data_IF_626308483110
#
_entry.id   IF_626308483110
#
_cell.length_a   1.000
_cell.length_b   1.000
_cell.length_c   1.000
_cell.angle_alpha   90.00
_cell.angle_beta   90.00
_cell.angle_gamma   90.00
#
_symmetry.space_group_name_H-M   'P 1'
#
loop_
_entity.id
_entity.type
_entity.pdbx_description
1 polymer ?
#
# COMPACT_ATOMS: atom_id res chain seq x y z
N UNK A 1 -12.82 24.03 -3.63
CA UNK A 1 -13.28 22.57 -2.95
C UNK A 1 -14.57 23.15 -1.62
N UNK A 2 -15.11 22.67 -1.17
CA UNK A 2 -16.48 23.01 0.32
C UNK A 2 -15.88 21.75 1.01
N UNK A 3 -15.67 21.87 1.99
CA UNK A 3 -15.47 20.86 3.08
C UNK A 3 -16.14 20.78 4.00
N UNK A 4 -16.50 19.33 4.23
CA UNK A 4 -18.10 18.28 4.22
C UNK A 4 -17.24 17.33 5.55
N UNK A 5 -18.10 17.41 6.62
CA UNK A 5 -17.82 16.18 7.33
C UNK A 5 -18.36 15.14 7.50
N UNK A 6 -17.82 14.06 7.61
CA UNK A 6 -18.83 12.53 7.22
C UNK A 6 -19.48 12.28 8.48
N UNK A 7 -19.94 11.39 8.54
CA UNK A 7 -20.23 10.43 10.08
C UNK A 7 -19.64 9.77 10.61
N UNK A 8 -18.78 9.68 11.35
CA UNK A 8 -18.23 8.49 12.60
C UNK A 8 -17.11 7.58 12.11
N UNK A 9 -16.27 7.81 12.51
CA UNK A 9 -15.55 6.42 13.21
C UNK A 9 -14.22 7.25 14.59
N UNK A 10 -13.88 6.30 15.60
CA UNK A 10 -13.12 7.75 15.94
C UNK A 10 -11.58 7.81 16.19
N UNK A 11 -11.22 6.75 14.91
CA UNK A 11 -10.16 6.42 15.06
C UNK A 11 -8.82 7.75 14.29
N UNK A 12 -9.50 8.32 13.36
CA UNK A 12 -9.13 9.92 12.68
C UNK A 12 -10.70 10.48 11.98
N UNK A 13 -10.91 11.80 12.18
CA UNK A 13 -11.85 12.67 11.22
C UNK A 13 -11.55 12.55 9.95
N UNK A 14 -12.13 11.86 9.08
CA UNK A 14 -11.70 11.95 7.13
C UNK A 14 -12.60 13.51 6.86
N UNK A 15 -11.75 14.32 6.38
CA UNK A 15 -12.08 15.34 6.09
C UNK A 15 -12.86 15.08 4.12
N UNK A 16 -14.24 15.35 4.16
CA UNK A 16 -14.62 15.01 2.76
C UNK A 16 -14.51 16.76 2.37
N UNK A 17 -14.06 16.52 0.67
CA UNK A 17 -14.47 17.56 0.03
C UNK A 17 -15.25 17.52 -1.72
N UNK A 18 -16.10 18.02 -1.74
CA UNK A 18 -16.72 18.58 -3.25
C UNK A 18 -16.00 19.39 -4.01
N UNK A 19 -15.91 19.13 -5.23
CA UNK A 19 -15.26 19.95 -6.29
C UNK A 19 -16.19 20.98 -7.09
N UNK A 20 -15.79 22.19 -6.89
CA UNK A 20 -16.89 23.25 -7.33
C UNK A 20 -16.26 23.55 -8.17
N UNK A 21 -17.59 23.21 -9.32
CA UNK A 21 -17.25 23.33 -11.14
C UNK A 21 -18.00 24.85 -11.37
N UNK A 22 -17.28 25.14 -12.60
CA UNK A 22 -18.56 26.53 -13.26
C UNK A 22 -19.52 26.54 -13.40
N UNK A 23 -20.07 27.26 -13.40
CA UNK A 23 -21.85 27.41 -13.94
C UNK A 23 -22.34 26.74 -15.00
N UNK A 24 -23.62 25.71 -14.80
CA UNK A 24 -23.95 25.29 -15.76
C UNK A 24 -23.18 23.40 -16.16
N UNK A 25 -22.26 23.40 -15.23
CA UNK A 25 -21.15 21.66 -15.05
C UNK A 25 -21.84 21.25 -14.43
N UNK A 26 -22.73 20.43 -14.61
CA UNK A 26 -23.44 18.93 -13.63
C UNK A 26 -22.63 18.29 -13.57
N UNK A 27 -21.60 17.98 -13.53
CA UNK A 27 -20.68 16.61 -12.81
C UNK A 27 -20.36 17.16 -11.14
N UNK A 28 -20.21 15.61 -10.56
CA UNK A 28 -19.67 15.84 -9.33
C UNK A 28 -18.50 15.19 -8.71
N UNK A 29 -17.76 15.76 -8.50
CA UNK A 29 -16.54 14.97 -8.25
C UNK A 29 -16.35 15.16 -6.46
N UNK A 30 -16.40 13.97 -5.39
CA UNK A 30 -15.63 13.90 -4.35
C UNK A 30 -14.66 13.45 -4.05
N UNK A 31 -14.11 13.75 -2.76
CA UNK A 31 -12.92 13.03 -2.52
C UNK A 31 -12.94 12.91 -0.90
N UNK A 32 -12.19 12.36 -0.39
CA UNK A 32 -11.93 12.41 1.37
C UNK A 32 -10.45 12.48 1.83
N UNK A 33 -9.92 12.87 2.47
CA UNK A 33 -8.46 13.12 3.26
C UNK A 33 -8.94 12.41 4.73
N UNK A 34 -7.26 11.49 4.77
CA UNK A 34 -7.26 11.01 5.72
C UNK A 34 -6.47 12.10 6.83
N UNK A 35 -6.83 12.40 7.87
CA UNK A 35 -6.28 13.12 8.88
C UNK A 35 -4.93 12.24 9.45
N UNK A 36 -3.89 12.37 9.57
CA UNK A 36 -2.75 11.37 9.74
C UNK A 36 -1.96 12.10 10.80
N UNK A 37 -2.04 11.66 12.04
CA UNK A 37 -1.48 12.74 13.28
C UNK A 37 0.20 12.99 13.09
N UNK A 38 0.88 13.75 13.55
CA UNK A 38 2.60 13.74 13.63
C UNK A 38 3.47 12.73 13.96
N UNK A 39 2.75 11.85 15.19
CA UNK A 39 2.64 11.09 15.74
C UNK A 39 2.12 9.45 15.47
N UNK A 40 2.96 8.59 15.92
CA UNK A 40 2.21 6.91 15.54
C UNK A 40 3.32 6.31 14.72
N UNK A 41 2.37 4.88 14.12
CA UNK A 41 3.21 4.00 13.41
C UNK A 41 1.54 4.50 12.16
N UNK A 42 2.76 4.34 10.54
CA UNK A 42 2.04 4.44 9.52
C UNK A 42 2.88 3.09 8.66
N UNK A 43 1.53 2.34 8.27
CA UNK A 43 1.98 1.43 7.34
C UNK A 43 1.87 1.10 6.06
N UNK A 44 2.97 1.16 5.40
CA UNK A 44 2.97 1.50 3.51
C UNK A 44 2.71 -0.16 2.96
N UNK A 45 1.47 -0.71 2.59
CA UNK A 45 1.15 -1.86 2.30
C UNK A 45 1.70 -1.73 0.08
N UNK A 46 1.64 -3.16 -0.16
CA UNK A 46 1.39 -3.18 -1.66
C UNK A 46 0.55 -3.85 -1.89
N UNK A 47 -0.32 -3.67 -3.19
CA UNK A 47 -1.50 -4.39 -3.48
C UNK A 47 -1.32 -5.37 -3.73
N UNK A 48 -1.17 -6.01 -5.35
CA UNK A 48 -0.93 -6.98 -6.10
C UNK A 48 -0.30 -7.83 -5.62
N UNK A 49 -0.82 -9.57 -5.22
CA UNK A 49 -0.49 -10.36 -4.47
C UNK A 49 0.14 -9.95 -2.93
N UNK A 50 -0.14 -8.78 -2.62
CA UNK A 50 -0.07 -8.92 -0.71
C UNK A 50 -1.54 -8.76 -0.37
N UNK A 51 -2.46 -7.57 -0.65
CA UNK A 51 -3.69 -7.77 -0.04
C UNK A 51 -4.95 -8.34 -1.33
N UNK A 52 -4.61 -8.16 -2.63
CA UNK A 52 -5.28 -8.65 -3.43
C UNK A 52 -4.79 -9.54 -4.75
N UNK A 53 -5.21 -10.96 -4.48
CA UNK A 53 -4.51 -11.80 -5.37
C UNK A 53 -4.38 -11.21 -6.87
N UNK A 54 -3.17 -11.79 -7.28
CA UNK A 54 -3.62 -11.77 -8.41
C UNK A 54 -2.56 -12.76 -9.37
N UNK A 55 -3.19 -13.13 -10.65
CA UNK A 55 -2.35 -14.21 -11.53
C UNK A 55 -1.27 -13.87 -12.37
N UNK A 56 0.05 -13.14 -11.77
CA UNK A 56 0.88 -13.00 -11.80
C UNK A 56 1.94 -13.38 -13.37
N UNK A 57 1.54 -14.83 -13.91
CA UNK A 57 1.97 -14.99 -14.70
C UNK A 57 2.07 -14.42 -15.84
N UNK A 58 1.18 -13.42 -16.49
CA UNK A 58 1.66 -12.25 -17.58
C UNK A 58 0.94 -10.92 -17.53
N UNK A 59 1.92 -10.02 -16.55
CA UNK A 59 1.45 -8.73 -16.61
C UNK A 59 0.89 -8.13 -17.65
N UNK A 60 1.03 -8.61 -19.05
CA UNK A 60 0.67 -7.83 -20.53
C UNK A 60 -0.81 -8.19 -20.57
N UNK A 61 -1.70 -9.71 -20.26
CA UNK A 61 -2.65 -9.88 -20.42
C UNK A 61 -3.49 -9.58 -18.91
N UNK A 62 -3.04 -9.05 -17.75
CA UNK A 62 -3.28 -8.69 -16.65
C UNK A 62 -4.07 -7.10 -16.80
N UNK A 63 -3.29 -6.60 -17.21
CA UNK A 63 -3.68 -5.04 -17.69
C UNK A 63 -5.01 -5.11 -18.17
N UNK A 64 -5.16 -6.23 -19.38
CA UNK A 64 -6.00 -6.19 -20.22
C UNK A 64 -7.51 -6.68 -19.50
N UNK A 65 -7.45 -7.27 -18.55
CA UNK A 65 -8.46 -8.81 -18.15
C UNK A 65 -8.50 -7.86 -16.93
N UNK A 66 -7.91 -7.55 -15.98
CA UNK A 66 -7.96 -6.73 -14.65
C UNK A 66 -9.48 -5.40 -14.75
N UNK A 67 -9.88 -5.22 -16.04
CA UNK A 67 -11.14 -5.03 -15.91
C UNK A 67 -12.44 -5.51 -16.03
N UNK A 68 -11.97 -6.94 -16.29
CA UNK A 68 -13.36 -7.47 -16.64
C UNK A 68 -13.24 -8.86 -15.41
N UNK A 69 -12.19 -9.24 -14.82
CA UNK A 69 -12.02 -10.11 -13.27
C UNK A 69 -12.57 -8.92 -12.31
N UNK A 70 -13.52 -9.55 -11.39
CA UNK A 70 -13.54 -9.23 -10.30
C UNK A 70 -11.70 -9.46 -9.08
N UNK A 71 -12.10 -8.70 -8.54
CA UNK A 71 -11.12 -8.59 -7.30
C UNK A 71 -10.73 -9.61 -6.29
N UNK A 72 -9.95 -10.35 -6.07
CA UNK A 72 -10.11 -11.39 -5.31
C UNK A 72 -9.25 -10.81 -3.52
N UNK A 73 -9.60 -11.42 -2.66
CA UNK A 73 -8.65 -10.60 -1.32
C UNK A 73 -8.20 -12.19 -1.44
N UNK A 74 -6.59 -11.62 -0.73
CA UNK A 74 -5.86 -12.47 0.20
C UNK A 74 -6.39 -12.35 1.47
N UNK A 75 -7.01 -13.90 1.88
CA UNK A 75 -7.64 -14.23 3.19
C UNK A 75 -6.85 -13.47 4.35
N UNK A 76 -7.78 -13.41 5.07
CA UNK A 76 -6.73 -12.74 6.36
C UNK A 76 -6.33 -11.74 6.43
N UNK A 77 -6.12 -10.86 5.63
CA UNK A 77 -5.51 -9.65 5.27
C UNK A 77 -6.21 -8.53 5.83
N UNK A 78 -7.21 -8.30 5.81
CA UNK A 78 -8.22 -7.46 5.96
C UNK A 78 -8.46 -7.70 7.50
N UNK A 79 -8.50 -8.77 8.28
CA UNK A 79 -8.32 -8.94 9.58
C UNK A 79 -7.82 -7.83 10.13
N UNK A 80 -6.23 -8.55 9.50
CA UNK A 80 -4.98 -8.40 10.15
C UNK A 80 -4.87 -6.83 10.05
N UNK A 81 -5.28 -5.96 8.87
CA UNK A 81 -5.04 -4.59 8.80
C UNK A 81 -6.24 -4.08 9.84
N UNK A 82 -6.96 -4.37 9.96
CA UNK A 82 -8.44 -3.61 11.16
C UNK A 82 -7.75 -3.73 12.04
N UNK A 83 -7.05 -4.89 12.69
CA UNK A 83 -6.10 -5.23 14.30
C UNK A 83 -4.94 -4.07 14.47
N UNK A 84 -4.60 -3.74 12.85
CA UNK A 84 -3.66 -2.68 12.89
C UNK A 84 -4.04 -1.32 12.90
N UNK A 85 -4.85 -1.07 12.15
CA UNK A 85 -6.13 0.11 12.05
C UNK A 85 -6.58 0.49 13.71
N UNK A 86 -7.48 -0.52 14.11
CA UNK A 86 -7.68 -0.67 15.72
C UNK A 86 -6.44 0.27 16.66
N UNK A 87 -5.46 -0.24 16.67
CA UNK A 87 -4.11 -0.17 16.65
C UNK A 87 -3.67 1.60 17.26
N UNK A 88 -4.28 2.04 15.91
CA UNK A 88 -3.88 3.24 15.50
C UNK A 88 -2.95 3.48 14.58
N UNK A 89 -2.73 2.28 13.78
CA UNK A 89 -1.65 2.69 12.73
C UNK A 89 -2.66 3.46 11.59
N UNK A 90 -1.79 4.21 11.23
CA UNK A 90 -2.72 4.90 9.75
C UNK A 90 -1.73 3.80 8.36
N UNK A 91 -2.79 3.82 7.10
CA UNK A 91 -2.47 3.14 6.20
C UNK A 91 -1.84 4.10 4.97
N UNK A 92 -1.11 3.25 4.13
CA UNK A 92 -0.81 3.81 2.74
C UNK A 92 -0.87 3.18 2.29
N UNK A 93 -1.54 3.13 0.65
CA UNK A 93 -1.35 1.54 -0.30
C UNK A 93 -0.37 2.12 -1.63
N UNK A 94 0.69 1.07 -1.69
CA UNK A 94 1.32 2.10 -3.05
C UNK A 94 1.06 0.65 -4.09
N UNK A 95 0.98 0.93 -5.28
CA UNK A 95 0.78 -0.28 -6.41
C UNK A 95 1.60 0.32 -7.89
N UNK A 96 2.05 -0.78 -8.01
CA UNK A 96 2.70 -0.17 -9.85
C UNK A 96 1.20 -0.18 -10.63
N UNK A 97 0.03 -0.77 -10.50
CA UNK A 97 -1.00 -0.61 -11.59
C UNK A 97 -1.51 0.63 -11.62
N UNK A 98 -2.04 0.92 -12.87
CA UNK A 98 -1.87 2.05 -13.36
C UNK A 98 -3.27 2.62 -12.36
N UNK A 99 -3.58 4.22 -12.37
CA UNK A 99 -4.52 5.08 -11.91
C UNK A 99 -5.72 4.82 -12.48
N UNK A 100 -6.21 4.27 -13.41
CA UNK A 100 -7.52 4.20 -13.57
C UNK A 100 -8.18 3.09 -13.17
N UNK A 101 -7.66 2.04 -12.45
CA UNK A 101 -8.01 1.70 -11.37
C UNK A 101 -8.91 1.60 -10.20
N UNK A 102 -8.48 3.24 -9.90
CA UNK A 102 -8.83 3.88 -8.82
C UNK A 102 -10.09 3.13 -7.96
N UNK A 103 -11.04 3.29 -9.29
CA UNK A 103 -12.32 3.35 -8.67
C UNK A 103 -12.83 1.87 -8.22
N UNK A 104 -12.37 0.84 -9.31
CA UNK A 104 -12.53 -0.61 -9.15
C UNK A 104 -11.50 -0.94 -7.49
N UNK A 105 -11.00 -0.51 -7.08
CA UNK A 105 -9.79 -0.24 -5.94
C UNK A 105 -10.33 0.05 -4.78
N UNK A 106 -11.07 1.20 -5.12
CA UNK A 106 -12.09 1.68 -3.83
C UNK A 106 -13.47 0.85 -3.74
N UNK A 107 -13.71 0.15 -4.19
CA UNK A 107 -15.07 -0.83 -3.94
C UNK A 107 -14.46 -1.82 -3.49
N UNK A 108 -13.37 -2.36 -4.07
CA UNK A 108 -12.96 -3.63 -3.51
C UNK A 108 -12.21 -3.52 -2.36
N UNK A 109 -11.51 -2.91 -1.50
CA UNK A 109 -11.13 -1.85 -0.46
C UNK A 109 -12.90 -1.74 0.77
N UNK A 110 -13.42 -1.35 -0.15
CA UNK A 110 -14.83 -1.16 0.72
C UNK A 110 -15.25 -2.50 1.08
N UNK A 111 -15.57 -3.49 -0.05
CA UNK A 111 -16.31 -4.73 -0.03
C UNK A 111 -15.40 -5.29 0.97
N UNK A 112 -14.52 -5.32 1.17
CA UNK A 112 -13.33 -6.35 1.92
C UNK A 112 -12.96 -5.62 3.13
N UNK A 113 -13.74 -4.53 3.41
CA UNK A 113 -13.19 -3.80 4.53
C UNK A 113 -11.99 -3.63 5.03
N UNK A 114 -11.32 -3.37 4.20
CA UNK A 114 -9.79 -2.53 4.37
C UNK A 114 -9.68 -1.46 5.01
N UNK A 115 -8.94 -1.01 5.82
CA UNK A 115 -8.56 0.38 6.56
C UNK A 115 -8.88 1.55 5.25
N UNK A 116 -9.20 2.42 5.34
CA UNK A 116 -9.53 3.48 4.71
C UNK A 116 -8.07 4.29 4.64
N UNK A 117 -7.30 4.58 3.58
CA UNK A 117 -5.90 4.93 3.42
C UNK A 117 -6.33 5.36 2.24
N UNK A 118 -4.47 6.29 2.09
CA UNK A 118 -4.53 6.89 0.44
C UNK A 118 -3.66 5.78 -0.32
N UNK A 119 -4.23 5.69 -1.47
CA UNK A 119 -4.41 4.41 -2.88
C UNK A 119 -2.86 5.26 -3.93
N UNK A 120 -1.89 5.25 -3.19
CA UNK A 120 -0.81 5.89 -4.41
C UNK A 120 -0.68 4.85 -5.70
N UNK A 121 -1.04 5.33 -6.76
CA UNK A 121 -1.06 4.61 -7.96
C UNK A 121 0.03 5.02 -9.41
N UNK A 122 0.32 3.99 -10.29
CA UNK A 122 1.28 4.40 -11.06
C UNK A 122 0.31 5.13 -12.05
N UNK A 123 1.17 7.21 -12.25
CA UNK A 123 0.25 7.67 -13.25
C UNK A 123 1.10 6.84 -14.69
N UNK A 124 -0.15 6.52 -15.60
CA UNK A 124 -0.38 5.87 -16.55
C UNK A 124 -1.24 6.98 -17.82
N UNK A 125 -0.29 7.49 -18.83
CA UNK A 125 -0.97 8.00 -19.90
C UNK A 125 -0.35 7.67 -21.38
N UNK A 126 -1.89 6.93 -21.72
CA UNK A 126 -1.78 6.36 -22.88
C UNK A 126 -1.47 7.17 -23.96
N UNK A 127 -1.41 8.18 -24.33
CA UNK A 127 -1.18 9.99 -25.31
C UNK A 127 0.19 9.85 -25.43
N UNK A 128 0.70 10.23 -24.27
CA UNK A 128 2.31 10.80 -24.13
C UNK A 128 3.52 10.16 -23.40
N UNK A 129 3.31 8.90 -23.40
CA UNK A 129 4.28 7.79 -22.85
C UNK A 129 3.82 6.36 -24.35
N UNK A 130 5.06 6.10 -24.82
CA UNK A 130 4.73 4.40 -24.95
C UNK A 130 4.79 3.07 -24.25
N UNK A 131 3.77 2.66 -24.52
CA UNK A 131 2.89 1.47 -23.40
C UNK A 131 3.94 0.84 -22.44
N UNK A 132 5.18 1.13 -23.47
CA UNK A 132 6.64 0.59 -22.33
C UNK A 132 6.85 1.37 -21.36
N UNK A 133 6.32 2.51 -20.68
CA UNK A 133 6.22 3.55 -19.76
C UNK A 133 5.43 2.18 -18.18
N UNK A 134 4.47 1.61 -18.99
CA UNK A 134 4.00 0.65 -17.96
C UNK A 134 4.88 -0.64 -17.44
N UNK A 135 5.30 -0.73 -18.52
CA UNK A 135 6.65 -2.15 -18.61
C UNK A 135 7.97 -1.65 -17.67
N UNK A 136 8.03 -0.17 -16.84
CA UNK A 136 8.87 0.26 -16.29
C UNK A 136 9.30 -0.55 -15.26
N UNK A 137 9.99 -0.61 -14.42
CA UNK A 137 10.79 -1.50 -13.37
C UNK A 137 10.04 -0.38 -11.72
N UNK A 138 8.79 -2.04 -11.67
CA UNK A 138 8.17 -0.74 -10.44
C UNK A 138 9.35 -0.42 -9.39
N UNK A 139 10.63 -0.37 -8.97
CA UNK A 139 11.44 0.36 -8.64
C UNK A 139 11.71 1.69 -8.44
N UNK A 140 11.23 2.21 -9.76
CA UNK A 140 10.98 3.25 -10.22
C UNK A 140 10.13 4.46 -10.39
N UNK A 141 8.98 4.13 -10.05
CA UNK A 141 7.47 4.29 -9.23
C UNK A 141 7.46 4.11 -7.47
N UNK A 142 7.90 2.68 -7.08
CA UNK A 142 7.70 2.51 -5.50
C UNK A 142 8.52 3.32 -5.05
N UNK A 143 9.84 3.60 -5.25
CA UNK A 143 10.73 4.14 -4.44
C UNK A 143 10.58 5.35 -3.58
N UNK A 144 10.05 6.44 -5.19
CA UNK A 144 10.15 7.67 -4.75
C UNK A 144 8.76 7.81 -4.28
N UNK A 145 7.48 7.21 -4.61
CA UNK A 145 6.43 7.24 -3.24
C UNK A 145 6.84 6.93 -1.91
N UNK A 146 7.33 5.94 -1.97
CA UNK A 146 7.23 5.30 -0.15
C UNK A 146 8.28 6.42 0.04
N UNK A 147 9.47 7.20 -0.46
CA UNK A 147 10.15 8.66 0.00
C UNK A 147 9.80 9.54 0.74
N UNK A 148 8.58 10.13 -0.31
CA UNK A 148 7.44 11.08 -0.18
C UNK A 148 6.47 10.77 0.61
N UNK A 149 6.16 9.41 0.71
CA UNK A 149 5.39 9.20 2.35
C UNK A 149 6.19 9.93 3.15
N UNK A 150 7.52 9.03 3.71
CA UNK A 150 8.04 8.94 4.62
C UNK A 150 8.43 10.30 4.87
N UNK A 151 8.88 11.41 3.60
CA UNK A 151 9.22 12.67 4.23
C UNK A 151 8.32 13.61 4.41
N UNK A 152 6.60 13.11 4.34
CA UNK A 152 5.62 13.87 4.29
C UNK A 152 5.20 13.52 6.44
N UNK A 153 5.70 12.66 6.84
CA UNK A 153 5.56 12.06 7.88
C UNK A 153 6.73 12.16 8.95
N UNK A 154 7.49 13.61 8.87
CA UNK A 154 9.23 13.01 9.54
C UNK A 154 8.89 12.43 10.98
N UNK A 155 7.82 12.56 12.21
CA UNK A 155 7.99 12.11 13.35
C UNK A 155 7.18 10.39 13.30
N UNK A 156 6.41 9.70 12.46
CA UNK A 156 6.18 8.23 12.50
C UNK A 156 7.23 7.26 12.27
N UNK A 157 6.95 5.99 13.14
CA UNK A 157 7.31 5.04 12.57
C UNK A 157 6.87 4.18 11.34
N UNK A 158 7.52 3.83 10.53
CA UNK A 158 6.74 3.20 9.19
C UNK A 158 6.76 1.04 9.44
N UNK A 159 5.76 0.63 8.36
CA UNK A 159 6.20 -1.10 8.75
C UNK A 159 5.81 -0.94 7.31
N UNK A 160 6.74 -1.65 6.56
CA UNK A 160 6.20 -2.26 5.15
C UNK A 160 5.79 -3.64 4.75
N UNK A 161 4.95 -3.80 4.04
CA UNK A 161 4.37 -5.11 3.68
C UNK A 161 4.16 -4.84 2.52
N UNK A 162 4.73 -6.19 1.86
CA UNK A 162 4.46 -6.77 0.51
C UNK A 162 4.67 -8.06 0.06
N UNK A 163 4.93 -8.60 -1.07
CA UNK A 163 4.81 -10.05 -1.82
C UNK A 163 5.79 -10.22 -2.06
N UNK A 164 6.30 -11.80 -2.43
CA UNK A 164 7.50 -12.39 -2.93
C UNK A 164 7.83 -12.34 -4.20
N UNK A 165 6.54 -12.07 -5.66
CA UNK A 165 6.24 -12.08 -6.41
C UNK A 165 6.88 -10.96 -7.09
N UNK A 166 7.22 -9.88 -6.76
CA UNK A 166 7.23 -8.44 -7.52
C UNK A 166 8.73 -8.02 -6.46
N UNK A 167 9.06 -7.13 -6.53
CA UNK A 167 10.64 -6.67 -6.45
C UNK A 167 10.51 -5.68 -4.25
N UNK A 168 9.29 -6.03 -4.02
CA UNK A 168 9.12 -5.63 -3.02
C UNK A 168 10.18 -5.47 -1.73
N UNK A 169 10.74 -6.73 -1.33
CA UNK A 169 11.95 -7.62 -0.72
C UNK A 169 13.36 -6.13 -1.57
N UNK A 170 13.50 -5.94 -2.69
CA UNK A 170 14.49 -5.13 -2.96
C UNK A 170 14.49 -3.54 -2.45
N UNK A 171 13.15 -3.34 -3.17
CA UNK A 171 12.46 -2.02 -2.43
C UNK A 171 12.13 -1.44 -1.46
N UNK A 172 12.40 -2.89 -0.19
CA UNK A 172 12.45 -2.60 1.06
C UNK A 172 13.43 -2.21 2.05
N UNK A 173 14.50 -3.13 1.00
CA UNK A 173 15.68 -3.62 1.50
C UNK A 173 16.47 -2.14 1.46
N UNK A 174 16.17 -1.11 0.40
CA UNK A 174 16.67 0.14 0.22
C UNK A 174 16.06 1.55 0.66
N UNK A 175 14.83 0.89 0.63
CA UNK A 175 14.47 2.01 1.54
C UNK A 175 14.72 2.20 3.30
N UNK A 176 14.55 1.01 3.40
CA UNK A 176 15.12 0.24 5.50
C UNK A 176 16.38 0.88 5.46
N UNK A 177 17.61 0.85 4.37
CA UNK A 177 19.05 1.27 4.29
C UNK A 177 18.99 2.66 4.41
N UNK A 178 18.22 3.51 4.01
CA UNK A 178 18.30 4.83 3.81
C UNK A 178 17.45 5.47 4.91
N UNK A 179 16.29 5.13 5.65
CA UNK A 179 15.34 5.16 6.90
C UNK A 179 16.07 4.08 7.85
N UNK A 180 16.83 3.93 8.41
CA UNK A 180 17.36 3.10 9.58
C UNK A 180 16.38 3.22 10.48
N UNK A 181 16.12 4.67 11.07
CA UNK A 181 15.48 4.91 12.08
C UNK A 181 14.00 5.51 11.98
N UNK A 182 13.71 4.95 10.94
CA UNK A 182 12.34 5.01 10.59
C UNK A 182 11.22 4.09 10.28
N UNK A 183 11.99 2.89 9.76
CA UNK A 183 11.64 1.92 9.84
C UNK A 183 11.66 0.72 10.59
N UNK A 184 10.26 0.72 10.66
CA UNK A 184 10.29 -0.24 12.32
C UNK A 184 10.51 -1.64 11.81
N UNK A 185 9.59 -1.96 11.24
CA UNK A 185 9.35 -3.43 10.83
C UNK A 185 9.44 -3.75 8.87
N UNK A 186 9.67 -4.70 8.71
CA UNK A 186 9.19 -5.27 7.28
C UNK A 186 8.70 -6.68 7.27
N UNK A 187 7.27 -7.05 6.18
CA UNK A 187 6.90 -7.51 6.79
C UNK A 187 6.54 -8.80 4.48
N UNK A 188 7.16 -9.71 4.66
CA UNK A 188 7.03 -9.89 3.18
C UNK A 188 5.61 -11.16 2.90
N UNK A 189 5.21 -11.24 2.30
CA UNK A 189 3.54 -12.26 1.73
C UNK A 189 4.68 -13.45 1.15
N UNK A 190 4.68 -14.49 1.40
CA UNK A 190 5.42 -15.44 0.96
C UNK A 190 4.51 -16.29 -0.13
N UNK A 191 4.00 -15.74 -1.82
CA UNK A 191 2.98 -16.71 -2.17
C UNK A 191 3.10 -18.20 -3.26
N UNK A 192 2.44 -18.83 -2.99
CA UNK A 192 2.66 -20.55 -3.12
C UNK A 192 2.18 -20.30 -4.81
N UNK A 193 3.11 -21.23 -5.39
CA UNK A 193 4.51 -21.88 -4.73
C UNK A 193 5.30 -21.18 -5.14
N UNK A 194 6.02 -20.63 -4.22
CA UNK A 194 7.32 -19.38 -3.68
C UNK A 194 8.38 -20.60 -3.82
N UNK A 195 8.89 -20.41 -4.94
CA UNK A 195 10.29 -21.64 -5.43
C UNK A 195 11.34 -19.83 -5.20
N UNK A 196 10.56 -18.82 -4.38
CA UNK A 196 11.76 -17.73 -4.17
C UNK A 196 12.43 -18.41 -3.14
N UNK A 197 14.25 -18.15 -3.65
CA UNK A 197 15.25 -18.71 -3.23
C UNK A 197 15.61 -17.71 -1.84
N UNK A 198 15.25 -18.22 -0.40
CA UNK A 198 16.12 -17.84 0.26
C UNK A 198 17.27 -16.51 0.54
N UNK A 199 18.23 -17.31 -0.29
CA UNK A 199 19.46 -16.07 -0.57
C UNK A 199 19.21 -15.16 -1.52
N UNK A 200 18.16 -14.87 -1.95
CA UNK A 200 17.04 -13.66 -2.56
C UNK A 200 16.72 -12.27 -1.31
N UNK A 201 16.17 -13.25 -0.47
CA UNK A 201 15.90 -12.24 1.06
C UNK A 201 17.39 -11.76 1.48
N UNK A 202 17.60 -12.68 1.71
CA UNK A 202 19.12 -12.29 2.28
C UNK A 202 20.30 -10.84 1.74
N UNK A 203 20.15 -11.24 0.33
CA UNK A 203 20.33 -10.09 -0.43
C UNK A 203 19.76 -8.82 -0.54
N UNK A 204 18.61 -9.13 -0.86
CA UNK A 204 18.01 -7.85 -0.41
C UNK A 204 17.43 -7.32 0.97
N UNK A 205 18.04 -7.90 1.61
CA UNK A 205 17.95 -7.10 3.20
C UNK A 205 19.06 -7.18 3.69
N UNK A 206 20.51 -7.38 2.51
CA UNK A 206 21.81 -7.14 3.27
C UNK A 206 21.98 -6.12 4.19
N UNK A 207 22.96 -6.49 5.23
CA UNK A 207 23.70 -5.10 6.26
C UNK A 207 22.00 -4.73 6.95
N UNK A 208 21.45 -5.14 6.85
CA UNK A 208 19.74 -4.97 8.00
C UNK A 208 19.68 -6.21 9.21
N UNK A 209 19.13 -5.42 10.06
CA UNK A 209 18.99 -6.41 11.29
C UNK A 209 18.22 -7.52 10.84
N UNK A 210 18.15 -8.92 10.99
CA UNK A 210 17.65 -10.16 11.11
C UNK A 210 15.97 -10.10 11.61
N UNK A 211 16.17 -9.02 12.71
CA UNK A 211 14.90 -9.07 13.28
C UNK A 211 13.86 -8.00 12.97
N UNK A 212 14.44 -7.09 11.83
CA UNK A 212 13.62 -6.03 11.21
C UNK A 212 12.67 -6.95 10.57
N UNK A 213 12.81 -7.97 9.52
CA UNK A 213 11.75 -8.49 8.82
C UNK A 213 11.47 -9.49 8.83
N UNK A 214 10.08 -10.00 7.87
CA UNK A 214 9.78 -11.48 8.49
C UNK A 214 9.00 -11.89 7.11
N UNK A 215 9.18 -13.01 6.61
CA UNK A 215 8.72 -13.76 5.61
C UNK A 215 7.17 -14.46 6.24
N UNK A 216 6.12 -14.31 6.26
CA UNK A 216 4.90 -14.62 6.33
C UNK A 216 4.11 -15.29 5.01
N UNK A 217 3.24 -16.04 5.52
CA UNK A 217 2.29 -17.42 4.73
C UNK A 217 0.91 -17.28 5.05
N UNK A 218 0.36 -17.09 6.59
CA UNK A 218 -0.41 -16.65 6.80
C UNK A 218 -0.27 -15.04 7.34
N UNK A 219 -1.43 -14.48 7.14
CA UNK A 219 -1.38 -13.13 7.51
C UNK A 219 -2.19 -13.10 9.29
N UNK A 220 -2.70 -14.42 9.09
CA UNK A 220 -3.09 -14.29 10.68
C UNK A 220 -1.75 -14.02 11.96
N UNK A 221 -0.95 -13.99 11.33
CA UNK A 221 0.56 -13.91 11.93
C UNK A 221 0.75 -12.17 12.07
N UNK A 222 0.22 -11.77 11.72
CA UNK A 222 0.51 -10.15 11.62
C UNK A 222 -0.12 -9.61 12.53
N UNK A 223 -1.35 -10.33 13.43
CA UNK A 223 -1.69 -9.58 14.57
C UNK A 223 -1.38 -9.59 15.55
N UNK A 224 -0.02 -10.70 15.52
CA UNK A 224 0.69 -10.63 17.10
C UNK A 224 1.67 -9.91 17.14
N UNK A 225 2.15 -9.11 15.82
CA UNK A 225 2.97 -8.28 15.81
C UNK A 225 2.51 -7.17 16.66
N UNK A 226 3.67 -6.72 18.07
CA UNK A 226 3.05 -5.54 18.83
C UNK A 226 3.62 -4.27 18.48
N UNK A 227 2.33 -3.31 17.62
CA UNK A 227 3.49 -2.19 16.70
C UNK A 227 3.16 -1.43 17.94
N UNK A 228 2.91 -0.90 19.31
CA UNK A 228 2.68 0.01 20.20
C UNK A 228 4.32 -0.03 20.92
N UNK A 229 4.79 -1.18 20.03
CA UNK A 229 6.45 -1.04 20.84
C UNK A 229 7.15 0.15 19.08
N UNK A 230 6.66 -0.13 18.59
CA UNK A 230 7.28 0.84 17.62
C UNK A 230 6.85 2.49 17.63
N UNK A 231 5.45 2.84 18.49
CA UNK A 231 4.91 3.89 18.58
C UNK A 231 5.65 4.88 19.96
N UNK A 232 6.57 4.01 20.34
CA UNK A 232 7.48 4.48 21.72
C UNK A 232 8.75 4.89 21.11
N UNK A 233 9.08 4.81 20.42
CA UNK A 233 10.41 5.18 19.68
C UNK A 233 10.34 6.36 18.99
#
# INVERSE_FOLDING_TARGET
ARLTSPPGSPASPDLGFDALLGEGDSRRFEGSAALVGKRGVSVISDIDDTVKVTDVANRRELLANTFIRPFKAVAGMADAYACWARAGAAFHFVSSSPWQLYPSLVEFFDQERFPRAALHLKLFRFKDSSVLSLLDKPEKHKIPTIEAIIGRFPERTFVLVGDSTEKDPEIYGEIARKHRDRVGAIFIRGVPPSDVPLARFDSAFKDLPRALWTVFHDPGSLKEFDLASLARR
#
